data_IF_842912565688
#
_entry.id   IF_842912565688
#
_cell.length_a   1.000
_cell.length_b   1.000
_cell.length_c   1.000
_cell.angle_alpha   90.00
_cell.angle_beta   90.00
_cell.angle_gamma   90.00
#
_symmetry.space_group_name_H-M   'P 1'
#
loop_
_entity.id
_entity.type
_entity.pdbx_description
1 polymer ?
#
# COMPACT_ATOMS: atom_id res chain seq x y z
N UNK A 1 -28.15 30.72 -23.51
CA UNK A 1 -27.13 31.52 -23.03
C UNK A 1 -25.80 31.12 -22.99
N UNK A 2 -25.47 31.28 -24.14
CA UNK A 2 -24.03 30.07 -24.37
C UNK A 2 -23.06 31.22 -25.38
N UNK A 3 -21.81 31.19 -24.93
CA UNK A 3 -20.53 32.44 -25.42
C UNK A 3 -19.61 31.14 -26.60
N UNK A 4 -18.91 31.59 -27.66
CA UNK A 4 -17.66 31.01 -27.87
C UNK A 4 -16.87 32.24 -28.47
N UNK A 5 -15.99 31.45 -27.52
CA UNK A 5 -14.74 32.16 -27.20
C UNK A 5 -13.05 31.22 -27.70
N UNK A 6 -12.30 32.20 -28.52
CA UNK A 6 -11.16 31.68 -28.45
C UNK A 6 -10.50 30.64 -27.63
N UNK A 7 -9.41 29.25 -27.42
CA UNK A 7 -8.64 29.04 -26.49
C UNK A 7 -7.52 30.68 -25.83
N UNK A 8 -7.78 29.91 -24.82
CA UNK A 8 -6.52 30.77 -24.30
C UNK A 8 -5.40 29.64 -22.80
N UNK A 9 -4.50 29.86 -23.05
CA UNK A 9 -3.22 29.25 -22.73
C UNK A 9 -2.95 27.81 -22.25
N UNK A 10 -1.70 27.37 -23.25
CA UNK A 10 -0.50 27.33 -22.59
C UNK A 10 0.75 27.47 -23.86
N UNK A 11 1.41 27.73 -23.11
CA UNK A 11 3.07 28.58 -24.05
C UNK A 11 2.59 29.15 -25.06
N UNK A 12 3.19 30.60 -24.98
CA UNK A 12 3.49 31.46 -26.24
C UNK A 12 2.96 31.64 -27.48
N UNK A 13 1.15 31.85 -27.00
CA UNK A 13 0.45 32.42 -28.68
C UNK A 13 -0.24 33.21 -27.95
N UNK A 14 0.08 34.36 -28.87
CA UNK A 14 -0.94 35.39 -28.71
C UNK A 14 -2.01 35.24 -28.69
N UNK A 15 -3.43 36.40 -27.52
CA UNK A 15 -4.44 36.22 -27.42
C UNK A 15 -5.22 37.01 -28.47
N UNK A 16 -5.63 36.13 -29.68
CA UNK A 16 -6.98 36.97 -30.47
C UNK A 16 -8.24 36.69 -30.03
N UNK A 17 -8.99 37.37 -28.99
CA UNK A 17 -10.23 37.91 -29.15
C UNK A 17 -10.46 39.10 -27.64
N UNK A 18 -10.47 40.28 -28.22
CA UNK A 18 -10.76 41.52 -27.06
C UNK A 18 -12.52 41.41 -26.58
N UNK A 19 -13.48 40.79 -28.06
CA UNK A 19 -14.49 41.16 -27.95
C UNK A 19 -15.66 40.02 -28.53
N UNK A 20 -15.86 39.02 -27.42
CA UNK A 20 -16.79 38.02 -28.05
C UNK A 20 -18.33 37.95 -26.94
N UNK A 21 -18.33 39.10 -26.40
CA UNK A 21 -19.54 39.36 -25.55
C UNK A 21 -20.89 39.60 -26.08
N UNK A 22 -21.04 40.00 -27.34
CA UNK A 22 -21.66 40.57 -28.25
C UNK A 22 -22.13 39.65 -29.35
N UNK A 23 -21.50 38.09 -29.40
CA UNK A 23 -21.77 37.31 -30.74
C UNK A 23 -23.66 37.17 -30.21
N UNK A 24 -24.05 37.28 -31.56
CA UNK A 24 -25.68 37.17 -31.79
C UNK A 24 -25.67 35.18 -31.32
N UNK A 25 -27.27 34.96 -31.50
CA UNK A 25 -27.13 33.50 -31.35
C UNK A 25 -26.99 32.80 -32.43
N UNK A 26 -27.11 33.26 -33.53
CA UNK A 26 -26.82 32.59 -34.89
C UNK A 26 -25.43 32.21 -35.22
N UNK A 27 -24.89 33.36 -34.68
CA UNK A 27 -23.20 33.62 -35.01
C UNK A 27 -22.68 32.30 -33.93
N UNK A 28 -23.26 32.49 -33.01
CA UNK A 28 -22.95 31.03 -31.79
C UNK A 28 -23.13 29.93 -32.10
N UNK A 29 -24.47 29.77 -33.08
CA UNK A 29 -24.75 28.49 -33.59
C UNK A 29 -24.36 28.14 -34.77
N UNK A 30 -23.32 28.98 -35.86
CA UNK A 30 -22.60 28.81 -36.38
C UNK A 30 -21.66 27.94 -36.51
N UNK A 31 -20.65 29.20 -35.38
CA UNK A 31 -19.41 28.74 -34.62
C UNK A 31 -19.59 27.28 -34.16
N UNK A 32 -20.41 26.98 -33.29
CA UNK A 32 -20.77 25.22 -32.55
C UNK A 32 -20.53 23.83 -33.90
N UNK A 33 -21.44 24.44 -34.83
CA UNK A 33 -21.54 23.58 -36.16
C UNK A 33 -19.88 23.25 -36.19
N UNK A 34 -19.44 24.56 -36.56
CA UNK A 34 -17.86 24.16 -36.68
C UNK A 34 -16.33 23.49 -35.84
N UNK A 35 -17.18 23.26 -34.22
CA UNK A 35 -16.83 22.86 -33.49
C UNK A 35 -16.92 21.37 -33.48
N UNK A 36 -18.38 21.27 -33.87
CA UNK A 36 -19.19 19.53 -34.21
C UNK A 36 -18.70 19.18 -35.31
N UNK A 37 -17.84 19.59 -36.39
CA UNK A 37 -17.08 19.19 -37.81
C UNK A 37 -15.86 19.40 -36.88
N UNK A 38 -15.55 20.19 -36.63
CA UNK A 38 -13.87 19.77 -35.88
C UNK A 38 -13.04 20.54 -36.89
N UNK A 39 -13.47 21.75 -37.80
CA UNK A 39 -13.06 22.68 -38.55
C UNK A 39 -11.89 23.20 -38.00
N UNK A 40 -10.62 23.66 -38.36
CA UNK A 40 -9.81 24.41 -38.34
C UNK A 40 -10.20 26.04 -37.50
N UNK A 41 -11.68 26.10 -37.73
CA UNK A 41 -12.35 27.15 -37.14
C UNK A 41 -12.76 26.86 -36.06
N UNK A 42 -13.33 25.79 -35.83
CA UNK A 42 -13.89 24.95 -34.58
C UNK A 42 -12.77 24.61 -33.53
N UNK A 43 -11.54 24.32 -33.86
CA UNK A 43 -10.37 23.78 -33.05
C UNK A 43 -10.24 24.98 -32.19
N UNK A 44 -10.14 26.22 -32.63
CA UNK A 44 -9.48 27.61 -31.71
C UNK A 44 -10.58 27.92 -30.95
N UNK A 45 -12.31 27.50 -31.31
CA UNK A 45 -13.20 27.64 -30.41
C UNK A 45 -13.23 26.75 -29.46
N UNK A 46 -14.13 27.54 -28.33
CA UNK A 46 -14.94 26.42 -26.92
C UNK A 46 -15.74 27.33 -26.65
N UNK A 47 -17.11 26.59 -25.81
CA UNK A 47 -18.17 26.85 -25.66
C UNK A 47 -18.05 27.26 -24.30
N UNK A 48 -18.29 28.30 -23.65
CA UNK A 48 -18.92 29.23 -22.15
C UNK A 48 -20.25 29.62 -21.93
N UNK A 49 -20.16 29.25 -20.52
CA UNK A 49 -21.44 29.91 -20.18
C UNK A 49 -21.23 31.53 -20.21
N UNK A 50 -22.67 31.98 -20.39
CA UNK A 50 -22.91 33.22 -20.27
C UNK A 50 -23.37 33.77 -18.99
N UNK A 51 -22.42 34.19 -18.24
CA UNK A 51 -21.89 34.61 -16.60
C UNK A 51 -21.99 35.94 -15.96
N UNK A 52 -21.36 36.09 -15.05
CA UNK A 52 -20.39 37.35 -14.60
C UNK A 52 -19.09 37.55 -14.58
N UNK A 53 -18.85 38.16 -15.61
CA UNK A 53 -17.14 38.21 -15.48
C UNK A 53 -16.35 38.75 -14.33
N UNK A 54 -17.15 39.65 -13.43
CA UNK A 54 -16.51 40.12 -12.26
C UNK A 54 -16.86 39.76 -11.12
N UNK A 55 -17.56 38.67 -11.03
CA UNK A 55 -17.71 37.80 -10.11
C UNK A 55 -16.82 37.30 -9.18
N UNK A 56 -16.47 37.78 -7.85
CA UNK A 56 -15.49 37.29 -6.39
C UNK A 56 -15.27 35.74 -6.92
N UNK A 57 -16.18 34.88 -7.19
CA UNK A 57 -15.91 33.72 -7.36
C UNK A 57 -15.60 33.30 -8.89
N UNK A 58 -14.42 33.27 -8.98
CA UNK A 58 -14.03 32.64 -10.28
C UNK A 58 -14.54 31.88 -11.01
N UNK A 59 -15.22 30.70 -10.33
CA UNK A 59 -15.78 29.55 -11.06
C UNK A 59 -17.18 30.20 -12.24
N UNK A 60 -17.52 31.31 -11.91
CA UNK A 60 -18.59 31.64 -12.33
C UNK A 60 -18.06 32.77 -13.25
N UNK A 61 -17.06 32.98 -14.26
CA UNK A 61 -16.53 33.93 -14.55
C UNK A 61 -16.71 33.36 -15.89
N UNK A 62 -17.75 32.96 -16.69
CA UNK A 62 -17.69 32.37 -17.68
C UNK A 62 -16.90 31.17 -17.77
N UNK A 63 -17.67 30.29 -17.53
CA UNK A 63 -16.80 28.62 -17.61
C UNK A 63 -17.26 27.99 -19.15
N UNK A 64 -16.00 27.48 -18.89
CA UNK A 64 -15.95 26.77 -20.25
C UNK A 64 -16.54 25.25 -19.62
N UNK A 65 -17.46 24.96 -20.93
CA UNK A 65 -18.39 24.42 -21.09
C UNK A 65 -18.32 23.14 -21.68
N UNK A 66 -17.39 23.42 -23.01
CA UNK A 66 -17.42 22.54 -24.51
C UNK A 66 -15.40 23.04 -24.66
N UNK A 67 -14.95 21.96 -24.92
CA UNK A 67 -13.60 22.33 -26.24
C UNK A 67 -14.02 21.13 -27.24
N UNK A 68 -13.03 21.65 -28.46
CA UNK A 68 -12.94 20.76 -29.53
C UNK A 68 -11.39 19.95 -29.26
N UNK A 69 -12.10 18.47 -29.35
CA UNK A 69 -10.73 17.32 -29.31
C UNK A 69 -11.03 16.39 -30.03
N UNK A 70 -9.96 16.19 -31.07
CA UNK A 70 -9.99 15.53 -31.98
C UNK A 70 -9.39 13.90 -31.63
N UNK A 71 -8.96 13.75 -30.71
CA UNK A 71 -8.56 12.31 -30.12
C UNK A 71 -9.74 11.50 -29.95
N UNK A 72 -9.53 10.05 -30.56
CA UNK A 72 -10.54 8.99 -30.36
C UNK A 72 -10.78 8.75 -28.60
N UNK A 73 -12.00 8.91 -28.36
CA UNK A 73 -12.86 8.80 -27.21
C UNK A 73 -12.26 6.66 -27.14
N UNK A 74 -11.50 6.82 -25.62
CA UNK A 74 -11.64 5.00 -25.79
C UNK A 74 -12.68 4.10 -25.68
N UNK A 75 -13.89 4.67 -25.17
CA UNK A 75 -15.42 4.16 -25.55
C UNK A 75 -16.19 4.06 -26.76
N UNK A 76 -15.96 5.33 -27.40
CA UNK A 76 -17.14 5.25 -28.35
C UNK A 76 -16.22 6.33 -29.86
N UNK A 77 -14.63 5.82 -29.61
CA UNK A 77 -13.98 6.47 -30.73
C UNK A 77 -14.41 7.61 -31.28
N UNK A 78 -13.91 7.94 -32.54
CA UNK A 78 -13.79 9.37 -33.00
C UNK A 78 -15.38 10.00 -33.45
N UNK A 79 -16.55 9.25 -32.71
CA UNK A 79 -17.97 9.67 -32.58
C UNK A 79 -18.32 11.48 -32.38
N UNK A 80 -17.60 11.63 -31.30
CA UNK A 80 -17.72 12.91 -30.79
C UNK A 80 -16.52 14.21 -31.63
N UNK A 81 -16.41 14.96 -31.77
CA UNK A 81 -14.95 15.91 -31.69
C UNK A 81 -15.42 17.04 -30.05
N UNK A 82 -16.39 16.88 -29.88
CA UNK A 82 -16.55 17.96 -28.95
C UNK A 82 -17.06 17.62 -27.39
N UNK A 83 -16.24 17.31 -26.36
CA UNK A 83 -16.31 17.32 -25.20
C UNK A 83 -16.81 18.28 -23.97
N UNK A 84 -17.58 17.56 -23.06
CA UNK A 84 -18.27 19.04 -21.95
C UNK A 84 -16.75 18.64 -21.28
N UNK A 85 -16.86 19.94 -20.16
CA UNK A 85 -15.83 19.81 -19.59
C UNK A 85 -16.23 19.31 -17.92
N UNK A 86 -15.36 18.94 -17.09
CA UNK A 86 -16.22 18.16 -16.06
C UNK A 86 -17.13 18.94 -15.18
N UNK A 87 -16.84 20.20 -15.19
CA UNK A 87 -17.53 21.20 -14.28
C UNK A 87 -19.27 21.30 -15.06
N UNK A 88 -19.10 21.03 -16.21
CA UNK A 88 -20.74 20.84 -17.17
C UNK A 88 -21.07 19.63 -17.10
N UNK A 89 -20.18 19.03 -17.15
CA UNK A 89 -20.89 17.20 -17.69
C UNK A 89 -21.73 16.75 -16.17
N UNK A 90 -20.85 17.24 -15.37
CA UNK A 90 -20.90 16.23 -13.27
C UNK A 90 -22.67 16.68 -13.29
N UNK A 91 -23.04 17.89 -13.54
CA UNK A 91 -24.14 18.46 -12.76
C UNK A 91 -25.29 17.63 -13.24
N UNK A 92 -25.43 17.63 -14.76
CA UNK A 92 -26.50 17.25 -15.53
C UNK A 92 -26.53 15.56 -15.47
N UNK A 93 -25.23 15.17 -15.39
CA UNK A 93 -25.25 13.70 -15.22
C UNK A 93 -25.57 13.32 -13.46
N UNK A 94 -25.26 14.04 -13.07
CA UNK A 94 -25.87 13.62 -10.91
C UNK A 94 -27.50 13.67 -11.31
N UNK A 95 -28.22 15.17 -11.98
CA UNK A 95 -29.25 15.09 -11.99
C UNK A 95 -30.37 13.86 -12.63
N UNK A 96 -29.69 13.78 -14.03
CA UNK A 96 -29.99 12.75 -14.50
C UNK A 96 -30.24 11.14 -14.25
N UNK A 97 -29.34 10.69 -13.55
CA UNK A 97 -28.93 9.60 -12.65
C UNK A 97 -29.97 10.02 -11.72
N UNK A 98 -30.38 10.85 -10.67
CA UNK A 98 -31.13 10.38 -9.93
C UNK A 98 -30.18 10.36 -8.37
N UNK A 99 -28.94 11.90 -9.03
CA UNK A 99 -28.35 11.16 -7.28
C UNK A 99 -28.91 12.47 -6.46
N UNK A 100 -28.81 11.83 -5.18
CA UNK A 100 -29.94 12.55 -3.99
C UNK A 100 -28.67 13.42 -3.94
N UNK A 101 -27.31 12.91 -3.07
CA UNK A 101 -26.11 13.34 -2.32
C UNK A 101 -25.40 13.28 -3.76
N UNK A 102 -24.30 14.22 -3.53
CA UNK A 102 -23.24 14.39 -4.27
C UNK A 102 -21.88 14.65 -3.63
N UNK A 103 -21.38 13.36 -3.12
CA UNK A 103 -20.20 13.25 -1.99
C UNK A 103 -18.64 13.65 -2.52
N UNK A 104 -18.25 14.67 -2.65
CA UNK A 104 -17.20 14.95 -3.07
C UNK A 104 -16.18 15.84 -2.21
N UNK A 105 -15.24 15.96 -2.86
CA UNK A 105 -13.87 16.37 -1.86
C UNK A 105 -13.67 17.91 -1.53
N UNK A 106 -13.65 18.56 -0.67
CA UNK A 106 -13.64 20.00 -0.77
C UNK A 106 -12.82 21.08 -1.16
N UNK A 107 -11.78 20.17 -2.02
CA UNK A 107 -10.99 21.04 -2.97
C UNK A 107 -11.88 21.35 -4.19
N UNK A 108 -13.58 21.02 -4.44
CA UNK A 108 -14.02 21.77 -5.57
C UNK A 108 -15.15 22.90 -4.85
N UNK A 109 -14.86 22.82 -3.56
CA UNK A 109 -15.66 24.10 -3.02
C UNK A 109 -16.54 25.14 -3.78
N UNK A 110 -14.89 26.08 -4.16
CA UNK A 110 -15.48 27.18 -5.12
C UNK A 110 -16.57 26.73 -6.28
N UNK A 111 -16.57 25.65 -6.77
CA UNK A 111 -16.98 25.20 -8.21
C UNK A 111 -19.17 24.53 -7.55
N UNK A 112 -18.78 24.64 -6.06
CA UNK A 112 -20.81 25.12 -6.02
C UNK A 112 -21.45 25.37 -6.67
N UNK A 113 -21.42 26.69 -6.51
CA UNK A 113 -22.03 27.69 -6.64
C UNK A 113 -22.09 27.46 -8.54
N UNK A 114 -20.58 26.89 -9.39
CA UNK A 114 -21.17 27.14 -10.49
C UNK A 114 -22.19 25.60 -10.63
N UNK A 115 -22.30 24.69 -10.18
CA UNK A 115 -22.97 23.50 -9.84
C UNK A 115 -24.09 23.59 -10.32
N UNK A 116 -24.44 24.20 -8.83
CA UNK A 116 -25.98 24.58 -8.59
C UNK A 116 -26.58 25.61 -9.47
N UNK A 117 -25.77 26.41 -10.51
CA UNK A 117 -25.86 27.29 -11.55
C UNK A 117 -26.69 26.85 -13.02
N UNK A 118 -25.50 25.69 -13.29
CA UNK A 118 -25.79 24.81 -14.45
C UNK A 118 -27.15 23.85 -14.10
N UNK A 119 -27.33 23.28 -12.89
CA UNK A 119 -28.78 23.16 -12.95
C UNK A 119 -30.09 23.71 -12.95
N UNK A 120 -30.11 25.19 -12.50
CA UNK A 120 -30.92 25.80 -12.30
C UNK A 120 -30.66 26.49 -14.44
N UNK A 121 -29.80 27.03 -14.77
CA UNK A 121 -30.08 27.05 -16.19
C UNK A 121 -30.62 26.07 -17.34
N UNK A 122 -30.42 24.40 -16.90
CA UNK A 122 -30.88 23.96 -17.21
C UNK A 122 -32.24 22.84 -16.90
N UNK A 123 -32.71 23.71 -15.79
CA UNK A 123 -34.47 23.52 -15.61
C UNK A 123 -33.72 21.66 -14.65
N UNK A 124 -32.59 21.64 -14.09
CA UNK A 124 -32.43 20.10 -13.77
C UNK A 124 -33.12 20.11 -11.93
N UNK A 125 -33.32 19.22 -11.86
CA UNK A 125 -33.55 18.70 -10.41
C UNK A 125 -31.97 19.19 -9.27
N UNK A 126 -32.30 19.60 -8.52
CA UNK A 126 -31.16 20.16 -7.39
C UNK A 126 -30.79 18.99 -7.05
N UNK A 127 -29.41 19.07 -7.04
CA UNK A 127 -28.70 17.76 -6.47
C UNK A 127 -27.85 18.08 -5.07
N UNK A 128 -28.33 17.61 -3.88
CA UNK A 128 -27.54 18.18 -2.39
C UNK A 128 -25.79 18.03 -2.75
N UNK A 129 -24.89 19.10 -2.87
CA UNK A 129 -23.34 18.40 -2.54
C UNK A 129 -23.17 18.32 -0.46
N UNK A 130 -22.38 17.23 -0.74
CA UNK A 130 -22.34 17.04 0.80
C UNK A 130 -20.00 16.79 0.28
N UNK A 131 -19.50 17.67 1.45
CA UNK A 131 -18.50 18.13 0.78
C UNK A 131 -17.26 17.26 2.46
N UNK A 132 -16.02 16.82 2.14
CA UNK A 132 -15.26 16.18 3.04
C UNK A 132 -13.58 16.06 2.66
N UNK A 133 -13.09 16.27 3.29
CA UNK A 133 -11.50 16.19 3.46
C UNK A 133 -11.19 15.20 2.93
N UNK A 134 -10.15 15.29 1.76
CA UNK A 134 -9.10 13.99 1.23
C UNK A 134 -8.04 12.96 2.22
N UNK A 135 -8.09 11.89 2.30
CA UNK A 135 -7.58 11.30 3.39
C UNK A 135 -5.92 11.38 2.72
N UNK A 136 -4.92 11.98 3.96
CA UNK A 136 -3.76 12.14 3.33
C UNK A 136 -3.05 11.63 4.54
N UNK A 137 -1.75 10.93 4.01
CA UNK A 137 -0.98 9.95 4.39
C UNK A 137 0.84 10.10 4.73
N UNK A 138 0.98 10.30 6.21
CA UNK A 138 2.59 10.42 6.17
C UNK A 138 3.52 9.65 5.23
N UNK A 139 4.89 10.13 4.84
CA UNK A 139 5.73 9.45 3.67
C UNK A 139 5.21 9.28 2.86
N UNK A 140 3.93 9.80 2.30
CA UNK A 140 3.21 9.28 1.14
C UNK A 140 2.95 10.52 0.33
N UNK A 141 2.77 10.53 -1.18
CA UNK A 141 2.97 10.90 -2.43
C UNK A 141 1.46 10.14 -2.76
N UNK A 142 0.05 11.57 -2.96
CA UNK A 142 -0.60 10.61 -3.60
C UNK A 142 -1.14 11.49 -5.18
N UNK A 143 0.01 12.43 -5.49
CA UNK A 143 -0.33 13.05 -6.49
C UNK A 143 0.04 11.67 -7.71
N UNK A 144 -0.97 11.55 -8.96
CA UNK A 144 -0.80 11.10 -10.04
C UNK A 144 0.28 11.07 -10.46
N UNK A 145 0.63 12.38 -10.73
CA UNK A 145 2.17 12.54 -11.57
C UNK A 145 3.18 12.18 -10.84
N UNK A 146 3.22 12.16 -9.58
CA UNK A 146 4.39 12.21 -8.72
C UNK A 146 4.21 10.36 -8.64
N UNK A 147 3.48 9.83 -8.59
CA UNK A 147 3.28 8.25 -8.59
C UNK A 147 3.42 7.67 -10.08
N UNK A 148 3.30 8.52 -10.74
CA UNK A 148 3.34 8.03 -12.34
C UNK A 148 5.04 8.04 -12.43
N UNK A 149 5.62 9.27 -12.18
CA UNK A 149 7.15 9.55 -12.12
C UNK A 149 7.94 8.22 -11.86
N UNK A 150 7.35 7.80 -10.45
CA UNK A 150 8.08 6.93 -10.01
C UNK A 150 8.03 5.13 -10.82
N UNK A 151 7.09 4.98 -11.48
CA UNK A 151 6.74 3.60 -12.41
C UNK A 151 7.69 4.13 -13.55
N UNK A 152 7.82 5.25 -14.40
CA UNK A 152 8.51 5.62 -15.57
C UNK A 152 10.01 5.61 -15.31
N UNK A 153 10.06 5.78 -13.76
CA UNK A 153 11.99 6.07 -13.39
C UNK A 153 12.52 4.74 -13.05
N UNK A 154 11.60 3.31 -12.81
CA UNK A 154 12.02 2.60 -12.01
C UNK A 154 12.46 2.10 -10.60
N UNK A 155 12.12 3.32 -10.31
CA UNK A 155 11.72 3.35 -8.74
C UNK A 155 10.71 2.43 -7.65
N UNK A 156 9.93 1.54 -8.74
CA UNK A 156 9.17 0.70 -8.08
C UNK A 156 8.72 -0.35 -9.68
N UNK A 157 8.28 -1.48 -8.91
CA UNK A 157 8.01 -2.43 -9.94
C UNK A 157 6.69 -2.46 -10.86
N UNK A 158 5.59 -1.16 -10.25
CA UNK A 158 4.99 -1.48 -10.97
C UNK A 158 3.36 -0.27 -9.95
N UNK A 159 2.31 -0.34 -10.59
CA UNK A 159 1.27 -0.13 -10.11
C UNK A 159 0.56 -0.62 -8.56
N UNK A 160 0.98 -2.11 -8.65
CA UNK A 160 0.71 -2.97 -7.31
C UNK A 160 2.04 -3.08 -6.63
N UNK A 161 3.41 -2.47 -6.62
CA UNK A 161 4.86 -2.49 -5.78
C UNK A 161 3.74 -2.29 -4.12
N UNK A 162 4.60 -3.32 -3.26
CA UNK A 162 3.90 -2.80 -1.94
C UNK A 162 4.94 -1.64 -1.53
N UNK A 163 5.70 -0.70 -1.75
CA UNK A 163 5.58 0.15 -1.13
C UNK A 163 5.05 1.73 -2.08
N UNK A 164 3.25 1.12 -2.93
CA UNK A 164 2.75 2.32 -3.05
C UNK A 164 1.72 2.10 -2.11
N UNK A 165 0.26 3.60 -2.30
CA UNK A 165 -0.19 3.76 -1.49
C UNK A 165 -1.36 3.53 -2.42
N UNK A 166 -1.28 2.61 -3.29
CA UNK A 166 -2.73 2.12 -4.28
C UNK A 166 -3.20 0.61 -3.63
N UNK A 167 -4.59 0.77 -3.75
CA UNK A 167 -5.09 -0.44 -3.41
C UNK A 167 -4.43 -2.01 -3.08
N UNK A 168 -4.17 -1.94 -4.59
CA UNK A 168 -2.94 -2.99 -5.31
C UNK A 168 -1.84 -3.23 -3.98
N UNK A 169 -1.20 -1.85 -4.53
CA UNK A 169 0.23 -2.03 -3.96
C UNK A 169 -0.19 -2.83 -2.30
N UNK A 170 -1.08 -2.04 -1.13
CA UNK A 170 -0.87 -2.31 0.03
C UNK A 170 -1.67 -3.30 0.34
N UNK A 171 -2.31 -3.89 -0.42
CA UNK A 171 -3.21 -5.27 -0.30
C UNK A 171 -1.71 -6.43 -0.43
N UNK A 172 -1.06 -5.87 -1.56
CA UNK A 172 0.35 -7.10 -2.11
C UNK A 172 0.93 -6.95 -1.20
N UNK A 173 1.09 -5.92 -0.38
CA UNK A 173 2.20 -5.75 0.90
C UNK A 173 1.14 -6.57 2.02
N UNK A 174 0.33 -7.09 2.34
CA UNK A 174 -0.11 -7.84 3.25
C UNK A 174 -1.81 -6.98 4.07
N UNK A 175 -1.95 -5.85 3.12
CA UNK A 175 -3.16 -5.01 3.86
C UNK A 175 -4.48 -6.05 3.69
N UNK A 176 -5.01 -6.51 4.90
CA UNK A 176 -6.86 -7.29 4.35
C UNK A 176 -7.64 -5.64 4.63
N UNK A 177 -8.26 -5.97 3.35
CA UNK A 177 -9.39 -5.12 2.97
C UNK A 177 -10.53 -4.36 4.06
N UNK A 178 -10.63 -5.21 4.51
CA UNK A 178 -11.44 -5.50 6.22
C UNK A 178 -10.82 -5.01 7.00
N UNK A 179 -9.66 -4.53 7.05
CA UNK A 179 -8.66 -3.91 7.86
C UNK A 179 -8.83 -1.65 7.08
N UNK A 180 -8.82 -1.94 5.87
CA UNK A 180 -9.03 -0.23 5.11
C UNK A 180 -10.28 -0.19 5.38
N UNK A 181 -11.39 -0.60 5.55
CA UNK A 181 -12.86 -0.26 5.40
C UNK A 181 -12.74 0.52 6.74
N UNK A 182 -12.62 -0.65 7.87
CA UNK A 182 -12.61 -0.25 9.23
C UNK A 182 -11.63 1.08 9.44
N UNK A 183 -10.67 1.12 8.98
CA UNK A 183 -9.86 2.58 9.15
C UNK A 183 -10.45 3.57 8.44
N UNK A 184 -10.80 3.28 7.62
CA UNK A 184 -12.26 4.75 7.16
C UNK A 184 -13.08 4.95 7.20
N UNK A 185 -13.79 3.67 8.02
CA UNK A 185 -14.79 4.17 9.14
C UNK A 185 -14.75 4.91 10.16
N UNK A 186 -13.56 4.38 10.83
CA UNK A 186 -13.26 4.81 11.87
C UNK A 186 -12.61 5.96 11.74
N UNK A 187 -12.10 7.10 10.61
CA UNK A 187 -11.74 8.15 10.28
C UNK A 187 -13.13 9.17 10.35
N UNK A 188 -13.89 8.79 9.58
CA UNK A 188 -15.81 9.05 9.40
C UNK A 188 -14.68 10.89 8.13
N UNK A 189 -16.70 10.99 7.70
CA UNK A 189 -15.94 11.95 6.85
C UNK A 189 -15.93 13.26 7.91
N UNK A 190 -14.80 14.31 7.28
CA UNK A 190 -14.88 15.71 7.93
C UNK A 190 -14.31 16.72 6.77
N UNK A 191 -14.66 17.70 7.29
CA UNK A 191 -13.95 19.18 6.18
C UNK A 191 -12.80 19.30 6.84
N UNK A 192 -12.16 18.97 7.90
CA UNK A 192 -10.57 19.24 7.92
C UNK A 192 -9.69 18.20 7.62
N UNK A 193 -8.50 18.80 7.17
CA UNK A 193 -7.74 18.17 6.62
C UNK A 193 -6.68 17.56 7.76
N UNK A 194 -6.75 16.20 7.79
CA UNK A 194 -6.20 15.60 8.46
C UNK A 194 -5.20 14.46 8.11
N UNK A 195 -3.73 14.64 8.22
CA UNK A 195 -2.67 13.83 8.19
C UNK A 195 -2.30 12.61 9.17
N UNK A 196 -2.30 11.58 7.91
CA UNK A 196 -2.66 10.22 9.15
C UNK A 196 -1.57 9.30 8.80
N UNK A 197 -1.05 8.33 10.44
CA UNK A 197 0.00 8.04 10.65
C UNK A 197 -0.58 6.35 9.67
N UNK A 198 0.62 5.97 9.05
CA UNK A 198 0.28 4.45 8.82
C UNK A 198 0.18 3.09 9.82
N UNK A 199 0.93 3.35 11.22
CA UNK A 199 0.63 3.00 12.17
C UNK A 199 -0.14 2.32 12.32
N UNK A 200 -1.45 3.05 12.01
CA UNK A 200 -2.94 2.83 12.43
C UNK A 200 -3.37 2.13 12.15
N UNK A 201 -3.09 2.15 10.52
CA UNK A 201 -4.00 1.15 9.51
C UNK A 201 -3.35 -0.15 10.06
N UNK A 202 -2.10 -0.20 10.36
CA UNK A 202 -1.06 -1.65 10.30
C UNK A 202 -1.73 -2.12 11.57
N UNK A 203 -1.93 -1.73 12.72
CA UNK A 203 -2.06 -1.85 13.81
C UNK A 203 -3.89 -2.40 13.74
N UNK A 204 -4.59 -1.77 12.78
CA UNK A 204 -5.87 -2.42 12.32
C UNK A 204 -5.37 -3.62 11.80
N UNK A 205 -4.97 -4.20 11.15
CA UNK A 205 -4.30 -4.74 9.91
C UNK A 205 -4.02 -6.01 10.85
N UNK A 206 -3.15 -6.18 11.92
CA UNK A 206 -2.26 -6.94 13.15
C UNK A 206 -3.68 -7.35 13.85
N UNK A 207 -4.61 -6.68 14.33
CA UNK A 207 -5.72 -6.96 15.05
C UNK A 207 -6.78 -7.99 13.92
N UNK A 208 -6.45 -7.86 13.14
CA UNK A 208 -7.23 -9.38 12.25
C UNK A 208 -6.82 -10.14 11.71
N UNK A 209 -5.37 -10.04 11.52
CA UNK A 209 -4.30 -11.41 11.19
C UNK A 209 -3.79 -12.17 11.87
N UNK A 210 -3.90 -11.34 13.13
CA UNK A 210 -2.89 -11.92 14.56
C UNK A 210 -3.68 -13.22 15.13
N UNK A 211 -4.93 -13.26 15.16
CA UNK A 211 -5.95 -14.45 15.84
C UNK A 211 -5.54 -15.95 14.88
N UNK A 212 -5.77 -15.56 13.40
CA UNK A 212 -5.75 -16.71 12.56
C UNK A 212 -4.67 -16.64 11.79
N UNK A 213 -3.56 -16.51 11.75
CA UNK A 213 -2.13 -16.20 11.07
C UNK A 213 -1.55 -18.18 11.25
N UNK A 214 -0.96 -18.72 11.05
CA UNK A 214 -0.40 -19.77 11.16
C UNK A 214 1.28 -19.41 11.34
N UNK A 215 1.64 -20.18 12.38
CA UNK A 215 2.92 -19.85 12.96
C UNK A 215 4.41 -20.79 12.34
N UNK A 216 4.90 -20.30 12.05
CA UNK A 216 6.51 -20.78 10.95
C UNK A 216 7.37 -20.31 11.55
N UNK A 217 8.22 -20.83 11.56
CA UNK A 217 9.55 -20.90 12.11
C UNK A 217 10.76 -20.68 10.75
N UNK A 218 11.58 -19.39 10.99
CA UNK A 218 12.96 -19.50 10.51
C UNK A 218 13.81 -18.94 11.02
N UNK A 219 15.00 -18.94 10.49
CA UNK A 219 16.53 -18.71 11.28
C UNK A 219 17.04 -17.65 9.70
N UNK A 220 17.62 -16.91 10.45
CA UNK A 220 18.58 -15.96 9.20
C UNK A 220 19.65 -16.78 8.45
N UNK A 221 20.10 -16.61 7.52
CA UNK A 221 21.09 -17.34 6.61
C UNK A 221 22.45 -17.64 7.59
N UNK A 222 22.71 -15.89 7.14
CA UNK A 222 23.60 -15.66 7.56
C UNK A 222 24.29 -15.74 9.00
N UNK A 223 23.28 -15.36 10.02
CA UNK A 223 22.85 -15.55 11.48
C UNK A 223 22.61 -16.08 12.48
N UNK A 224 22.86 -17.87 11.60
CA UNK A 224 22.78 -18.78 12.33
C UNK A 224 23.71 -19.12 13.31
N UNK A 225 23.41 -19.92 14.26
CA UNK A 225 23.78 -20.42 15.38
C UNK A 225 23.78 -21.95 15.62
N UNK A 226 24.61 -22.85 15.65
CA UNK A 226 24.24 -24.46 15.57
C UNK A 226 23.82 -24.54 17.21
N UNK A 227 23.25 -25.38 17.84
CA UNK A 227 22.81 -25.80 19.05
C UNK A 227 22.87 -27.15 19.15
N UNK A 228 23.81 -28.04 19.64
CA UNK A 228 23.81 -29.47 19.88
C UNK A 228 23.30 -29.72 21.46
N UNK A 229 22.43 -30.77 21.35
CA UNK A 229 21.43 -31.24 22.36
C UNK A 229 22.32 -32.25 22.89
N UNK A 230 23.68 -32.89 23.99
CA UNK A 230 24.05 -33.97 24.41
C UNK A 230 23.44 -35.09 24.45
N UNK A 231 22.14 -34.75 25.19
CA UNK A 231 20.90 -35.45 25.51
C UNK A 231 19.66 -35.31 24.68
N UNK A 232 20.27 -35.52 23.48
CA UNK A 232 18.59 -35.15 22.56
C UNK A 232 18.98 -36.47 21.83
N UNK A 233 17.35 -36.72 20.90
CA UNK A 233 17.38 -37.66 19.88
C UNK A 233 18.36 -38.48 19.12
N UNK A 234 18.72 -39.32 19.17
CA UNK A 234 19.81 -40.03 18.41
C UNK A 234 19.40 -40.50 17.12
N UNK A 235 18.37 -40.35 17.29
CA UNK A 235 17.57 -40.95 15.57
C UNK A 235 16.76 -39.29 15.48
N UNK A 236 16.44 -38.68 14.21
CA UNK A 236 15.52 -37.60 14.28
C UNK A 236 14.02 -38.31 14.26
N UNK A 237 13.47 -37.50 14.44
CA UNK A 237 11.93 -38.26 14.79
C UNK A 237 10.51 -37.00 14.74
N UNK A 238 10.00 -37.51 13.73
CA UNK A 238 8.45 -36.55 13.04
C UNK A 238 7.34 -36.04 14.15
N UNK A 239 6.87 -35.18 15.45
CA UNK A 239 5.82 -35.19 15.87
C UNK A 239 4.76 -33.87 15.08
N UNK A 240 3.81 -34.04 15.23
CA UNK A 240 2.49 -33.32 14.46
C UNK A 240 2.56 -32.24 15.47
N UNK A 241 2.26 -30.96 15.87
CA UNK A 241 1.81 -29.94 16.17
C UNK A 241 0.96 -28.98 15.27
N UNK A 242 0.53 -27.98 16.63
CA UNK A 242 -0.68 -27.07 16.14
C UNK A 242 0.17 -25.80 15.43
N UNK A 243 -0.04 -25.12 14.01
CA UNK A 243 0.51 -23.92 13.36
C UNK A 243 -0.01 -22.72 14.12
N UNK A 244 -0.82 -22.87 14.90
CA UNK A 244 -1.75 -21.97 16.16
C UNK A 244 -2.32 -22.60 17.07
N UNK A 245 -1.74 -22.47 18.25
CA UNK A 245 -2.26 -22.85 19.59
C UNK A 245 -3.88 -22.56 20.05
N UNK A 246 -4.42 -21.16 19.71
CA UNK A 246 -5.47 -20.80 19.96
C UNK A 246 -6.21 -20.55 19.18
N UNK A 247 -5.52 -21.39 17.69
CA UNK A 247 -6.85 -21.35 16.60
C UNK A 247 -6.59 -22.53 15.55
N UNK A 248 -7.68 -23.85 15.39
CA UNK A 248 -7.51 -24.74 15.20
C UNK A 248 -7.60 -24.71 13.61
N UNK A 249 -8.50 -23.67 12.83
CA UNK A 249 -8.40 -23.49 11.79
C UNK A 249 -6.55 -23.20 11.07
N UNK A 250 -5.55 -22.89 11.57
CA UNK A 250 -4.48 -22.49 10.97
C UNK A 250 -4.27 -24.14 10.68
N UNK A 251 -4.22 -24.90 11.18
CA UNK A 251 -4.18 -26.37 10.81
C UNK A 251 -2.56 -27.11 11.60
N UNK A 252 -1.95 -28.45 11.13
CA UNK A 252 -0.81 -28.57 12.31
C UNK A 252 0.16 -28.80 11.04
N UNK A 253 1.69 -28.96 11.52
CA UNK A 253 2.97 -28.88 10.80
C UNK A 253 3.32 -29.93 11.48
N UNK A 254 4.16 -30.69 10.64
CA UNK A 254 5.38 -31.77 11.11
C UNK A 254 6.90 -31.15 11.34
N UNK A 255 7.50 -31.21 12.44
CA UNK A 255 8.20 -30.63 13.18
C UNK A 255 9.16 -31.85 13.32
N UNK A 256 10.36 -32.33 12.85
CA UNK A 256 11.23 -32.83 13.01
C UNK A 256 12.32 -32.34 14.13
N UNK A 257 12.27 -33.38 14.91
CA UNK A 257 13.47 -32.89 16.21
C UNK A 257 14.58 -33.97 16.10
N UNK A 258 16.01 -33.18 16.29
CA UNK A 258 17.09 -33.44 15.85
C UNK A 258 18.00 -33.80 16.97
N UNK A 259 19.34 -33.93 17.75
CA UNK A 259 20.32 -33.32 18.72
C UNK A 259 21.02 -32.13 17.89
N UNK A 260 20.82 -31.72 16.71
CA UNK A 260 21.96 -30.66 16.48
C UNK A 260 20.46 -29.46 15.56
N UNK A 261 20.07 -28.22 16.31
CA UNK A 261 19.01 -27.43 15.57
C UNK A 261 19.80 -26.14 15.33
N UNK A 262 18.96 -25.19 14.51
CA UNK A 262 19.80 -23.99 13.99
C UNK A 262 18.63 -23.16 15.18
N UNK A 263 19.58 -21.99 15.69
CA UNK A 263 18.97 -20.60 16.60
C UNK A 263 19.44 -19.41 15.48
N UNK A 264 18.43 -18.51 15.89
CA UNK A 264 19.37 -17.13 15.72
C UNK A 264 20.42 -16.42 16.48
N UNK A 265 21.23 -16.25 15.88
CA UNK A 265 22.49 -15.36 16.67
C UNK A 265 21.61 -14.50 17.90
N UNK A 266 21.23 -13.17 17.29
CA UNK A 266 20.44 -12.61 18.49
C UNK A 266 19.89 -13.10 19.62
N UNK A 267 19.13 -14.52 19.48
CA UNK A 267 18.65 -15.05 20.57
C UNK A 267 19.75 -15.94 20.94
N UNK A 268 21.01 -16.27 20.43
CA UNK A 268 21.97 -17.32 21.04
C UNK A 268 22.96 -16.52 21.68
N UNK A 269 22.93 -15.01 21.22
CA UNK A 269 23.84 -13.87 22.27
C UNK A 269 23.60 -13.30 23.15
N UNK A 270 21.68 -13.47 23.56
CA UNK A 270 21.35 -13.21 24.80
C UNK A 270 21.40 -14.43 25.89
N UNK A 271 22.04 -15.52 25.56
CA UNK A 271 22.11 -16.16 26.39
C UNK A 271 23.26 -16.85 26.95
N UNK A 272 23.53 -17.06 28.34
CA UNK A 272 24.40 -17.04 29.36
C UNK A 272 25.10 -18.72 29.55
N UNK A 273 26.20 -18.87 29.88
CA UNK A 273 26.23 -20.64 30.48
C UNK A 273 25.82 -21.12 31.60
N UNK A 274 25.26 -21.98 31.20
CA UNK A 274 24.43 -22.46 32.72
C UNK A 274 22.90 -21.84 32.69
N UNK A 275 22.29 -21.11 31.88
CA UNK A 275 21.30 -20.66 31.69
C UNK A 275 19.89 -21.57 31.12
N UNK A 276 19.04 -21.61 31.67
CA UNK A 276 18.04 -22.59 31.50
C UNK A 276 17.07 -21.51 29.87
N UNK A 277 16.67 -22.49 29.08
CA UNK A 277 16.09 -21.84 27.87
C UNK A 277 14.79 -22.56 27.76
N UNK A 278 13.24 -22.19 27.26
CA UNK A 278 12.86 -22.74 26.65
C UNK A 278 13.09 -22.94 25.11
N UNK A 279 13.01 -23.95 24.39
CA UNK A 279 13.01 -24.16 22.98
C UNK A 279 11.41 -24.94 22.58
N UNK A 280 10.71 -23.34 21.90
CA UNK A 280 9.56 -23.50 21.54
C UNK A 280 9.24 -25.07 20.94
N UNK A 281 7.87 -25.28 21.37
CA UNK A 281 7.37 -26.45 21.26
C UNK A 281 7.85 -27.87 21.39
N UNK A 282 9.10 -27.54 22.33
CA UNK A 282 10.22 -28.79 22.60
C UNK A 282 9.85 -28.92 24.11
N UNK A 283 10.51 -28.22 25.03
CA UNK A 283 10.75 -27.95 26.12
C UNK A 283 11.78 -27.20 26.35
N UNK A 284 12.64 -27.42 28.04
CA UNK A 284 13.29 -26.66 28.67
C UNK A 284 15.21 -27.01 28.04
N UNK A 285 15.77 -26.30 27.90
CA UNK A 285 17.88 -26.91 27.77
C UNK A 285 17.99 -25.98 28.44
N UNK A 286 18.88 -26.99 29.14
CA UNK A 286 20.40 -25.80 29.37
C UNK A 286 21.53 -25.76 29.24
N UNK A 287 21.79 -24.25 28.73
CA UNK A 287 23.49 -23.90 27.84
C UNK A 287 24.24 -24.46 28.67
N UNK A 288 25.42 -25.25 28.48
CA UNK A 288 26.71 -25.79 29.19
C UNK A 288 27.72 -25.35 28.66
N UNK A 289 27.97 -24.71 27.39
CA UNK A 289 28.46 -23.99 26.86
C UNK A 289 28.99 -23.67 25.62
N UNK A 290 29.47 -22.48 24.74
CA UNK A 290 29.26 -21.50 24.53
C UNK A 290 30.45 -21.25 23.44
N UNK A 291 30.73 -21.60 22.47
CA UNK A 291 31.87 -21.79 21.85
C UNK A 291 31.35 -20.58 21.11
N UNK A 292 33.24 -19.47 21.12
CA UNK A 292 33.20 -18.48 20.20
C UNK A 292 34.32 -18.78 19.79
N UNK A 293 34.44 -17.70 18.24
CA UNK A 293 35.73 -17.84 17.10
C UNK A 293 35.36 -16.23 16.77
N UNK A 294 37.02 -15.77 16.98
CA UNK A 294 37.47 -14.34 17.07
C UNK A 294 35.75 -13.13 17.12
N UNK A 295 35.56 -13.55 18.71
CA UNK A 295 34.71 -13.15 19.47
C UNK A 295 33.01 -13.00 19.16
N UNK A 296 32.65 -13.71 17.85
CA UNK A 296 31.59 -14.43 17.75
C UNK A 296 31.21 -16.03 18.05
N UNK A 297 29.93 -15.90 18.56
CA UNK A 297 29.17 -17.36 19.07
C UNK A 297 29.02 -18.30 17.49
N UNK A 298 29.59 -19.16 17.52
CA UNK A 298 29.48 -20.06 16.64
C UNK A 298 29.10 -21.68 16.64
N UNK A 299 28.63 -21.60 17.95
CA UNK A 299 28.11 -23.27 18.59
C UNK A 299 27.76 -23.18 19.65
N UNK A 300 26.51 -23.40 20.24
CA UNK A 300 25.93 -24.00 21.52
C UNK A 300 26.12 -25.62 21.64
N UNK A 301 26.20 -25.80 23.22
CA UNK A 301 26.09 -27.02 23.14
C UNK A 301 25.61 -27.01 24.58
N UNK A 302 24.15 -27.48 25.08
CA UNK A 302 23.30 -27.93 26.05
C UNK A 302 23.12 -29.05 26.03
N UNK A 303 21.55 -29.13 27.61
CA UNK A 303 21.10 -30.57 27.39
C UNK A 303 19.70 -30.20 27.60
N UNK A 304 18.75 -31.32 26.55
CA UNK A 304 17.49 -31.32 27.73
C UNK A 304 17.35 -31.33 28.73
N UNK A 305 16.31 -30.39 29.48
CA UNK A 305 15.92 -30.76 30.67
C UNK A 305 14.03 -30.81 30.50
N UNK A 306 13.92 -31.61 30.02
CA UNK A 306 12.31 -32.28 29.59
C UNK A 306 11.35 -32.24 31.28
N UNK A 307 12.15 -32.28 32.36
CA UNK A 307 11.09 -31.98 33.70
C UNK A 307 11.38 -30.14 33.87
N UNK A 308 11.86 -29.39 33.31
CA UNK A 308 11.84 -28.21 33.56
C UNK A 308 10.73 -27.68 33.38
N UNK A 309 10.61 -26.25 33.65
CA UNK A 309 9.31 -25.47 33.45
C UNK A 309 8.93 -24.41 32.59
N UNK A 310 8.27 -24.53 31.76
CA UNK A 310 8.28 -23.24 30.52
C UNK A 310 7.98 -21.98 31.50
N UNK A 311 7.56 -21.79 32.49
CA UNK A 311 6.93 -20.22 33.07
C UNK A 311 8.01 -20.16 33.54
N UNK A 312 9.23 -20.75 34.23
CA UNK A 312 10.18 -20.28 34.59
C UNK A 312 11.55 -19.53 34.11
N UNK A 313 11.47 -20.33 32.80
CA UNK A 313 12.91 -19.39 31.85
C UNK A 313 12.20 -18.10 31.12
N UNK A 314 13.05 -17.29 31.11
CA UNK A 314 13.10 -15.78 30.52
C UNK A 314 13.35 -16.04 29.38
N UNK A 315 14.04 -16.95 28.53
CA UNK A 315 14.70 -16.83 27.20
C UNK A 315 13.32 -18.00 26.46
N UNK A 316 12.99 -17.60 25.76
CA UNK A 316 12.36 -18.45 24.62
C UNK A 316 12.98 -18.63 23.00
N UNK A 317 13.60 -19.59 22.52
CA UNK A 317 14.04 -19.83 21.40
C UNK A 317 13.37 -20.70 20.22
N UNK A 318 13.15 -20.26 19.38
CA UNK A 318 12.91 -20.62 17.92
C UNK A 318 14.14 -21.36 17.15
N UNK A 319 13.79 -22.15 16.92
CA UNK A 319 14.95 -23.77 16.19
C UNK A 319 13.88 -24.15 15.10
N UNK A 320 15.01 -24.54 14.20
CA UNK A 320 14.95 -25.16 12.88
C UNK A 320 16.21 -26.54 13.53
N UNK A 321 15.34 -28.09 12.50
CA UNK A 321 16.22 -28.88 12.74
C UNK A 321 17.54 -28.76 11.86
N UNK A 322 18.73 -28.93 12.10
CA UNK A 322 19.70 -29.41 11.24
C UNK A 322 19.86 -30.36 9.86
N UNK A 323 18.61 -30.06 8.52
CA UNK A 323 18.54 -30.93 7.97
C UNK A 323 18.27 -30.49 6.55
N UNK A 324 18.77 -30.80 5.36
CA UNK A 324 18.60 -30.59 4.20
C UNK A 324 16.85 -30.56 3.59
N UNK A 325 15.61 -30.49 4.71
CA UNK A 325 14.55 -30.35 3.81
C UNK A 325 13.92 -29.15 4.37
N UNK A 326 14.90 -28.24 4.91
CA UNK A 326 14.68 -26.56 5.24
C UNK A 326 14.20 -25.96 3.71
N UNK A 327 13.98 -24.43 3.60
CA UNK A 327 13.01 -23.96 2.75
C UNK A 327 14.07 -22.49 2.72
N UNK A 328 14.60 -22.42 1.67
CA UNK A 328 15.30 -20.79 1.55
C UNK A 328 14.51 -19.94 1.66
N UNK A 329 14.17 -18.88 2.03
CA UNK A 329 13.30 -17.69 1.82
C UNK A 329 14.39 -16.87 1.57
N UNK A 330 13.69 -15.81 1.03
CA UNK A 330 14.20 -14.11 0.73
C UNK A 330 12.74 -13.04 1.88
N UNK A 331 13.52 -12.68 3.11
CA UNK A 331 12.12 -12.17 3.67
C UNK A 331 12.52 -10.66 2.99
N UNK A 332 11.33 -10.09 2.83
CA UNK A 332 11.38 -8.95 2.47
C UNK A 332 10.70 -7.50 3.33
N UNK A 333 11.64 -6.80 3.13
CA UNK A 333 11.24 -5.43 3.93
C UNK A 333 10.92 -4.49 3.10
N UNK A 334 10.01 -3.67 3.48
CA UNK A 334 9.86 -1.90 2.53
C UNK A 334 9.86 -0.84 3.72
N UNK A 335 10.62 0.00 3.06
CA UNK A 335 10.66 1.38 3.77
C UNK A 335 9.74 1.97 3.22
N UNK A 336 9.18 3.80 3.53
CA UNK A 336 8.83 4.14 2.78
C UNK A 336 9.51 5.23 1.67
N UNK A 337 8.88 5.65 0.06
CA UNK A 337 9.77 6.00 -0.74
C UNK A 337 9.96 7.46 -0.75
N UNK A 338 9.78 8.06 0.32
CA UNK A 338 9.91 9.64 0.58
C UNK A 338 10.57 9.48 2.31
N UNK A 339 11.41 10.27 2.66
CA UNK A 339 11.99 10.29 4.57
C UNK A 339 11.26 11.32 4.95
N UNK A 340 10.49 12.39 4.53
CA UNK A 340 9.85 13.44 5.65
C UNK A 340 8.62 13.16 5.70
N UNK A 341 7.66 12.59 6.81
CA UNK A 341 6.42 12.79 6.95
C UNK A 341 5.20 13.57 6.00
N UNK A 342 5.72 14.80 5.84
CA UNK A 342 5.21 15.67 5.05
C UNK A 342 5.80 16.47 4.20
N UNK A 343 6.01 16.77 2.62
CA UNK A 343 6.44 17.60 1.92
C UNK A 343 6.18 18.86 2.26
N UNK A 344 6.24 20.26 2.17
CA UNK A 344 6.16 21.32 2.19
C UNK A 344 5.55 22.26 1.10
N UNK A 345 4.93 22.98 0.72
CA UNK A 345 4.91 23.37 -0.74
C UNK A 345 6.40 24.29 -0.88
N UNK A 346 6.33 23.93 -2.02
CA UNK A 346 7.65 24.42 -2.82
C UNK A 346 8.93 23.29 -2.80
N UNK A 347 8.92 22.70 -1.70
CA UNK A 347 9.92 21.11 -1.92
C UNK A 347 9.61 20.47 -3.26
N UNK A 348 11.14 20.39 -3.81
CA UNK A 348 10.70 19.26 -4.60
C UNK A 348 11.07 18.07 -3.84
N UNK A 349 9.88 16.86 -4.47
CA UNK A 349 10.05 15.70 -4.04
C UNK A 349 11.37 14.73 -4.15
N UNK A 350 11.75 14.98 -5.36
CA UNK A 350 13.20 14.41 -5.93
C UNK A 350 14.01 14.46 -4.67
N UNK A 351 14.37 15.91 -3.96
CA UNK A 351 14.93 15.89 -2.88
C UNK A 351 15.27 14.86 -1.68
N UNK A 352 13.85 14.12 -1.63
CA UNK A 352 13.34 13.49 0.06
C UNK A 352 13.04 12.23 -0.97
N UNK A 353 13.31 11.62 -1.69
CA UNK A 353 13.73 10.66 -1.89
C UNK A 353 14.23 9.55 -0.76
N UNK A 354 13.89 8.39 -0.63
CA UNK A 354 14.50 7.39 0.16
C UNK A 354 15.28 6.21 -0.96
N UNK A 355 16.60 6.41 -0.76
CA UNK A 355 17.68 5.28 -1.29
C UNK A 355 17.36 3.91 -1.16
N UNK A 356 16.79 3.51 0.48
CA UNK A 356 17.27 2.36 0.06
C UNK A 356 15.74 1.85 0.91
N UNK A 357 14.75 1.37 0.26
CA UNK A 357 13.04 0.81 0.20
C UNK A 357 12.72 -0.38 0.54
N UNK A 358 13.86 -1.24 0.11
CA UNK A 358 13.51 -2.39 0.07
C UNK A 358 15.25 -3.23 0.21
N UNK A 359 14.48 -4.17 1.74
CA UNK A 359 15.93 -4.85 1.80
C UNK A 359 15.67 -6.48 1.84
N UNK A 360 16.41 -7.11 1.41
CA UNK A 360 16.05 -8.59 1.39
C UNK A 360 17.29 -9.22 2.33
N UNK A 361 16.70 -10.36 2.99
CA UNK A 361 17.73 -10.74 3.93
C UNK A 361 17.00 -12.25 3.89
N UNK A 362 18.31 -12.90 3.75
CA UNK A 362 18.29 -14.37 3.58
C UNK A 362 18.02 -15.19 4.70
N UNK A 363 17.14 -16.30 4.39
CA UNK A 363 16.61 -17.26 5.54
C UNK A 363 16.27 -18.37 5.26
N UNK A 364 16.29 -19.61 6.30
CA UNK A 364 15.92 -20.94 6.01
C UNK A 364 13.92 -20.96 6.64
N UNK A 365 13.75 -21.44 6.34
CA UNK A 365 12.18 -21.83 7.00
C UNK A 365 12.07 -23.24 7.32
N UNK A 366 11.08 -23.66 8.18
CA UNK A 366 10.81 -25.03 8.38
C UNK A 366 10.40 -25.54 6.99
N UNK A 367 10.53 -26.64 6.91
CA UNK A 367 9.77 -27.20 5.60
C UNK A 367 8.24 -27.84 5.11
N UNK A 368 7.27 -27.09 6.40
CA UNK A 368 6.06 -27.19 5.77
C UNK A 368 5.49 -26.03 5.44
N UNK A 369 6.65 -25.06 5.17
CA UNK A 369 6.39 -24.18 4.29
C UNK A 369 6.24 -24.21 2.39
N UNK A 370 6.99 -25.15 2.17
CA UNK A 370 6.64 -25.56 0.85
C UNK A 370 5.10 -25.55 0.26
N UNK A 371 4.55 -25.62 1.16
CA UNK A 371 3.21 -25.76 0.71
C UNK A 371 2.64 -24.30 0.82
N UNK A 372 2.96 -23.62 1.39
CA UNK A 372 2.46 -21.83 1.39
C UNK A 372 2.28 -21.30 -0.44
N UNK A 373 1.20 -20.96 -0.03
CA UNK A 373 0.56 -20.86 -1.65
C UNK A 373 0.77 -18.81 -1.71
N UNK A 374 0.79 -18.68 -2.95
CA UNK A 374 0.63 -16.83 -3.04
C UNK A 374 -0.23 -16.18 -2.45
N UNK A 375 -0.29 -15.29 -1.39
CA UNK A 375 -1.07 -14.13 -1.06
C UNK A 375 -1.35 -14.44 0.51
N UNK A 376 -1.10 -16.19 0.41
CA UNK A 376 -0.88 -16.93 2.50
C UNK A 376 -0.23 -15.72 3.02
N UNK A 377 -1.09 -15.87 4.44
CA UNK A 377 -0.41 -14.52 5.23
C UNK A 377 0.24 -15.83 6.52
N UNK A 378 1.74 -15.42 7.02
CA UNK A 378 2.30 -16.56 7.86
C UNK A 378 2.57 -15.26 9.06
N UNK A 379 2.33 -16.13 10.42
CA UNK A 379 3.52 -15.46 11.31
C UNK A 379 4.92 -16.32 11.42
N UNK A 380 6.08 -15.47 11.04
CA UNK A 380 7.44 -16.34 11.37
C UNK A 380 7.63 -15.75 13.21
N UNK A 381 7.63 -16.59 13.42
CA UNK A 381 7.75 -16.37 15.23
C UNK A 381 8.82 -15.78 15.66
N UNK A 382 8.88 -14.59 16.55
CA UNK A 382 10.00 -13.69 16.81
C UNK A 382 10.15 -12.65 15.63
N UNK A 383 10.07 -12.91 14.48
CA UNK A 383 10.65 -11.74 13.30
C UNK A 383 9.18 -10.94 12.80
N UNK A 384 7.46 -11.48 12.91
CA UNK A 384 6.47 -10.50 12.58
C UNK A 384 6.02 -11.42 11.64
N UNK A 385 4.99 -10.55 11.33
CA UNK A 385 3.95 -11.48 10.19
C UNK A 385 4.58 -11.04 8.35
N UNK A 386 4.46 -11.89 7.71
CA UNK A 386 4.65 -11.92 6.10
C UNK A 386 3.50 -12.54 5.55
N UNK A 387 3.44 -11.83 4.16
CA UNK A 387 2.73 -12.37 3.09
C UNK A 387 3.24 -13.35 2.28
N UNK A 388 3.21 -13.99 1.84
CA UNK A 388 3.72 -15.01 0.69
C UNK A 388 3.95 -14.37 -0.44
N UNK A 389 4.97 -13.79 -1.67
CA UNK A 389 4.71 -13.14 -2.68
C UNK A 389 5.06 -13.93 -3.68
N UNK A 390 6.02 -14.63 -3.35
CA UNK A 390 6.10 -16.22 -4.08
C UNK A 390 6.54 -17.18 -3.61
N UNK A 391 5.86 -18.50 -3.82
CA UNK A 391 5.40 -19.69 -3.16
C UNK A 391 6.94 -20.51 -3.28
N UNK A 392 7.19 -22.04 -2.95
CA UNK A 392 8.24 -22.76 -3.06
C UNK A 392 7.71 -23.49 -4.76
N UNK A 393 8.88 -22.99 -5.88
CA UNK A 393 8.39 -23.39 -6.91
C UNK A 393 9.91 -24.52 -6.86
N UNK A 394 11.07 -24.17 -6.37
CA UNK A 394 12.51 -25.94 -6.30
C UNK A 394 13.18 -25.29 -5.79
N UNK A 395 14.13 -25.84 -5.04
CA UNK A 395 15.36 -25.76 -4.53
C UNK A 395 15.87 -24.63 -4.27
N UNK A 396 16.29 -24.30 -5.42
CA UNK A 396 17.45 -23.15 -6.16
C UNK A 396 16.74 -22.22 -5.89
N UNK A 397 15.62 -21.62 -5.89
CA UNK A 397 14.74 -20.45 -6.13
C UNK A 397 14.34 -20.30 -4.41
N UNK A 398 14.05 -19.39 -3.68
CA UNK A 398 13.45 -19.04 -2.12
C UNK A 398 12.08 -18.41 -2.57
N UNK A 399 11.29 -19.21 -1.61
CA UNK A 399 10.05 -18.34 -1.34
C UNK A 399 10.16 -16.88 -0.74
N UNK A 400 9.57 -15.88 -1.42
CA UNK A 400 9.86 -14.13 -1.47
C UNK A 400 8.30 -14.29 -0.64
N UNK A 401 9.15 -13.60 0.71
CA UNK A 401 7.96 -13.42 2.15
C UNK A 401 8.25 -11.99 2.05
N UNK A 402 7.07 -11.15 1.87
CA UNK A 402 7.06 -9.33 2.00
C UNK A 402 6.74 -9.16 3.63
N UNK A 403 7.40 -8.50 4.21
CA UNK A 403 7.07 -8.17 5.49
C UNK A 403 5.68 -7.47 5.65
N UNK A 404 4.63 -7.61 6.47
CA UNK A 404 3.72 -7.00 6.96
C UNK A 404 4.05 -6.13 8.31
N UNK A 405 3.85 -4.28 8.12
CA UNK A 405 3.88 -4.06 9.66
C UNK A 405 2.48 -4.28 10.54
N UNK A 406 3.13 -4.36 11.74
CA UNK A 406 3.00 -4.92 12.81
C UNK A 406 2.04 -3.37 13.86
N UNK A 407 2.78 -2.52 13.23
CA UNK A 407 1.62 -1.33 13.48
C UNK A 407 3.26 -0.40 14.95
N UNK A 408 3.99 -1.53 15.38
CA UNK A 408 5.63 -0.51 15.62
C UNK A 408 6.16 -0.34 14.92
N UNK A 409 6.85 1.15 15.21
CA UNK A 409 8.10 1.70 14.71
C UNK A 409 9.11 1.01 14.49
N UNK A 410 9.32 0.19 13.57
CA UNK A 410 10.26 -0.69 12.93
C UNK A 410 11.82 -0.15 13.57
N UNK A 411 12.43 -0.41 14.56
CA UNK A 411 13.94 -0.32 14.18
C UNK A 411 14.06 -1.15 13.24
N UNK A 412 14.77 -0.51 12.23
CA UNK A 412 15.55 -1.67 11.56
C UNK A 412 16.59 -2.61 12.20
N UNK A 413 15.82 -3.73 11.23
CA UNK A 413 16.62 -4.93 12.06
C UNK A 413 18.40 -4.62 10.78
N UNK A 414 19.22 -4.21 11.55
CA UNK A 414 20.73 -3.47 11.13
C UNK A 414 21.56 -5.09 10.68
#
# INVERSE_FOLDING_TARGET
>A
MIRLGSRCRRRGWMVLSRNVETNTVEENLSLWKEMVAGSERGKQCCLRGKLDMQDPNKSLRDPVYYRCNLDPHHRIGSKYKVYPTYDFACPFVDAIEGVTHALRSSEYHDRNAQYHRILEDMGLRKVQIYEFSRLNMVYTLLSKRKLLWFVQNGKVDGWDDPRFPTVQGIVRRGLKIEALIQFILQQGASKNLNLMEWDKLWTINKKIIDPICPRHTAVLEEQRVILILTNGPEKPFVRIIPRHKKYEGAGKKATTFTNRIWSDYGDASSISEGEEVTLMDWGNAIIKEIKKENGKIIQLIGELNLEGSVKTTKLKLTWLPDSEELVRLSLVEFDYLIRKKKLEEGEDFLDNLNPCTRRETAALGDSNMRNLKRGEIVQLERKGYFRCDVPFLRPSKPIVLFAIPDGRQQASLN
#
